data_IF_134081339003
#
_entry.id   IF_134081339003
#
_cell.length_a   1.000
_cell.length_b   1.000
_cell.length_c   1.000
_cell.angle_alpha   90.00
_cell.angle_beta   90.00
_cell.angle_gamma   90.00
#
_symmetry.space_group_name_H-M   'P 1'
#
loop_
_entity.id
_entity.type
_entity.pdbx_description
1 polymer ?
#
# COMPACT_ATOMS: atom_id res chain seq x y z
N UNK A 1 4.42 13.14 -11.34
CA UNK A 1 4.60 12.25 -9.96
C UNK A 1 4.54 10.51 -10.04
N UNK A 2 5.32 10.46 -9.50
CA UNK A 2 5.35 8.32 -9.06
C UNK A 2 4.87 8.14 -7.71
N UNK A 3 3.51 6.99 -7.59
CA UNK A 3 3.56 6.60 -6.38
C UNK A 3 4.84 6.03 -5.38
N UNK A 4 4.54 5.66 -4.23
CA UNK A 4 5.56 5.15 -3.66
C UNK A 4 4.48 3.64 -3.35
N UNK A 5 5.39 2.37 -3.76
CA UNK A 5 4.55 0.66 -3.19
C UNK A 5 4.50 0.98 -2.02
N UNK A 6 5.24 0.74 -1.06
CA UNK A 6 4.48 1.13 0.37
C UNK A 6 3.29 1.59 0.75
N UNK A 7 2.99 2.76 0.02
CA UNK A 7 2.00 3.36 0.29
C UNK A 7 0.65 3.02 -0.35
N UNK A 8 1.08 2.48 -1.71
CA UNK A 8 -0.35 1.65 -2.62
C UNK A 8 -0.69 0.34 -1.62
N UNK A 9 0.63 -0.50 -0.76
CA UNK A 9 0.03 -1.26 -0.42
C UNK A 9 -0.61 -1.42 0.83
N UNK A 10 -0.48 -0.46 1.63
CA UNK A 10 -0.50 0.16 2.82
C UNK A 10 -2.01 0.65 2.50
N UNK A 11 -2.49 1.62 1.67
CA UNK A 11 -3.85 2.08 1.10
C UNK A 11 -4.95 0.62 1.07
N UNK A 12 -4.25 -0.08 0.05
CA UNK A 12 -5.07 -1.59 -0.58
C UNK A 12 -5.11 -1.99 1.07
N UNK A 13 -4.49 -2.60 1.73
CA UNK A 13 -4.45 -3.22 3.11
C UNK A 13 -5.20 -2.57 4.05
N UNK A 14 -5.14 -0.82 4.53
CA UNK A 14 -6.33 -0.35 5.04
C UNK A 14 -8.01 -0.41 4.83
N UNK A 15 -8.09 -0.58 3.15
CA UNK A 15 -9.44 -1.06 2.69
C UNK A 15 -9.95 -2.24 2.78
N UNK A 16 -8.37 -3.04 2.91
CA UNK A 16 -9.20 -4.70 2.84
C UNK A 16 -9.68 -4.34 4.62
N UNK A 17 -9.06 -4.43 5.52
CA UNK A 17 -9.49 -3.70 6.92
C UNK A 17 -10.51 -3.07 7.24
N UNK A 18 -10.74 -2.21 6.62
CA UNK A 18 -12.65 -1.58 6.48
C UNK A 18 -13.36 -2.50 6.52
N UNK A 19 -13.27 -3.34 5.26
CA UNK A 19 -14.45 -4.62 5.23
C UNK A 19 -14.07 -5.85 6.11
N UNK A 20 -13.33 -5.30 7.16
CA UNK A 20 -13.68 -6.74 8.24
C UNK A 20 -12.38 -7.92 7.72
N UNK A 21 -12.09 -7.79 6.84
CA UNK A 21 -11.21 -8.95 5.88
C UNK A 21 -9.79 -9.24 7.15
N UNK A 22 -9.77 -8.45 7.82
CA UNK A 22 -8.27 -8.47 9.21
C UNK A 22 -8.30 -9.49 9.81
N UNK A 23 -9.22 -10.09 10.38
CA UNK A 23 -9.16 -11.55 10.87
C UNK A 23 -9.12 -12.84 9.64
N UNK A 24 -9.67 -12.70 8.40
CA UNK A 24 -9.71 -13.73 7.95
C UNK A 24 -8.70 -13.50 6.98
N UNK A 25 -7.55 -12.15 7.01
CA UNK A 25 -6.05 -12.75 6.49
C UNK A 25 -5.24 -12.93 6.97
N UNK A 26 -5.74 -13.22 8.50
CA UNK A 26 -4.94 -13.80 9.25
C UNK A 26 -4.91 -15.08 9.53
N UNK A 27 -5.65 -15.54 9.57
CA UNK A 27 -6.58 -17.17 9.93
C UNK A 27 -6.74 -17.62 8.22
N UNK A 28 -6.90 -17.17 7.05
CA UNK A 28 -6.83 -18.00 5.77
C UNK A 28 -5.65 -17.98 4.66
N UNK A 29 -4.90 -18.76 4.72
CA UNK A 29 -4.22 -18.60 3.83
C UNK A 29 -4.37 -18.24 2.26
N UNK A 30 -5.42 -18.54 1.64
CA UNK A 30 -6.15 -18.60 0.41
C UNK A 30 -6.23 -16.73 0.23
N UNK A 31 -6.81 -16.43 1.49
CA UNK A 31 -7.31 -15.08 1.26
C UNK A 31 -5.94 -14.18 1.07
N UNK A 32 -5.14 -14.71 2.02
CA UNK A 32 -3.85 -13.68 2.19
C UNK A 32 -2.77 -13.99 1.31
N UNK A 33 -2.92 -14.95 0.43
CA UNK A 33 -1.93 -15.33 -0.67
C UNK A 33 -2.65 -14.39 -1.82
N UNK A 34 -3.89 -14.35 -2.20
CA UNK A 34 -4.62 -13.91 -2.99
C UNK A 34 -4.53 -12.48 -2.87
N UNK A 35 -4.96 -11.58 -1.89
CA UNK A 35 -4.47 -10.16 -1.59
C UNK A 35 -3.12 -10.11 -1.34
N UNK A 36 -2.08 -10.71 -1.20
CA UNK A 36 -0.43 -10.60 -1.43
C UNK A 36 -0.46 -10.38 -3.08
N UNK A 37 -0.34 -11.39 -3.68
CA UNK A 37 -1.18 -11.12 -5.06
C UNK A 37 -1.69 -10.47 -5.91
N UNK A 38 -2.52 -9.74 -5.64
CA UNK A 38 -3.73 -8.69 -5.91
C UNK A 38 -2.67 -7.31 -5.56
N UNK A 39 -1.86 -7.03 -4.76
CA UNK A 39 -0.98 -5.71 -3.73
C UNK A 39 0.34 -6.31 -4.96
N UNK A 40 1.17 -7.05 -5.53
CA UNK A 40 2.23 -7.24 -6.13
C UNK A 40 1.68 -7.09 -7.80
N UNK A 41 0.47 -7.25 -8.42
CA UNK A 41 0.54 -7.03 -9.60
C UNK A 41 1.26 -5.36 -9.73
N UNK A 42 1.37 -4.82 -9.25
CA UNK A 42 2.84 -3.49 -9.47
C UNK A 42 3.62 -3.11 -9.70
N UNK A 43 4.10 -5.20 -9.38
CA UNK A 43 5.25 -4.94 -9.97
C UNK A 43 5.58 -6.21 -11.17
N UNK A 44 4.56 -6.38 -11.51
CA UNK A 44 4.42 -6.66 -12.67
C UNK A 44 4.66 -5.64 -14.38
N UNK A 45 5.02 -6.03 -15.26
CA UNK A 45 5.03 -5.31 -16.15
C UNK A 45 3.78 -4.51 -16.81
N UNK A 46 4.06 -3.50 -16.93
CA UNK A 46 2.58 -2.60 -17.23
C UNK A 46 1.42 -3.16 -18.25
N UNK A 47 2.55 -3.84 -19.12
CA UNK A 47 1.48 -4.90 -20.25
C UNK A 47 0.59 -5.74 -19.26
N UNK A 48 1.16 -6.15 -18.49
CA UNK A 48 0.84 -7.79 -17.96
C UNK A 48 -0.23 -7.25 -16.81
N UNK A 49 -0.33 -5.84 -16.36
CA UNK A 49 -1.24 -5.80 -15.01
C UNK A 49 -2.23 -6.00 -15.48
N UNK A 50 -3.12 -5.61 -16.45
CA UNK A 50 -4.26 -5.88 -16.40
C UNK A 50 -5.10 -7.22 -16.61
N UNK A 51 -3.88 -8.09 -17.39
CA UNK A 51 -4.27 -10.06 -17.69
C UNK A 51 -4.40 -10.17 -15.94
N UNK A 52 -3.17 -9.79 -15.26
CA UNK A 52 -3.03 -10.27 -13.83
C UNK A 52 -4.11 -10.14 -12.83
N UNK A 53 -4.80 -8.50 -13.07
CA UNK A 53 -5.68 -8.04 -12.36
C UNK A 53 -7.10 -9.10 -12.91
N UNK A 54 -7.49 -9.28 -13.95
CA UNK A 54 -8.27 -10.38 -14.64
C UNK A 54 -8.42 -11.71 -14.03
N UNK A 55 -7.39 -12.16 -13.65
CA UNK A 55 -6.84 -13.43 -13.71
C UNK A 55 -6.81 -13.76 -11.96
N UNK A 56 -7.14 -12.56 -11.14
CA UNK A 56 -6.86 -12.88 -9.66
C UNK A 56 -8.74 -12.63 -9.14
N UNK A 57 -9.10 -11.77 -10.43
CA UNK A 57 -10.48 -11.00 -10.22
C UNK A 57 -11.58 -12.77 -10.30
N UNK A 58 -11.09 -13.47 -11.40
CA UNK A 58 -11.82 -14.86 -11.95
C UNK A 58 -11.05 -15.94 -10.41
N UNK A 59 -10.35 -15.65 -9.87
CA UNK A 59 -9.66 -16.55 -8.97
C UNK A 59 -10.13 -16.33 -7.56
N UNK A 60 -10.36 -15.46 -7.55
CA UNK A 60 -10.73 -14.50 -5.32
C UNK A 60 -11.92 -15.83 -5.22
N UNK A 61 -11.34 -16.09 -3.53
CA UNK A 61 -12.10 -16.73 -3.15
C UNK A 61 -13.28 -16.36 -2.34
N UNK A 62 -13.93 -17.71 -2.65
CA UNK A 62 -15.65 -17.62 -2.51
C UNK A 62 -16.28 -17.20 -1.16
N UNK A 63 -15.76 -17.49 -0.11
CA UNK A 63 -16.00 -17.27 1.40
C UNK A 63 -16.19 -16.11 1.72
N UNK A 64 -15.46 -14.90 0.81
CA UNK A 64 -15.60 -13.66 1.17
C UNK A 64 -15.79 -12.91 0.24
N UNK A 65 -16.43 -13.15 -0.87
CA UNK A 65 -16.93 -12.73 -2.17
C UNK A 65 -17.42 -11.13 -1.94
N UNK A 66 -18.52 -10.88 -1.42
CA UNK A 66 -18.86 -9.92 -1.16
C UNK A 66 -18.21 -8.52 -1.08
N UNK A 67 -16.92 -8.85 0.26
CA UNK A 67 -15.96 -7.99 1.05
C UNK A 67 -15.04 -7.83 -0.53
N UNK A 68 -14.77 -9.01 -0.92
CA UNK A 68 -13.53 -8.80 -2.05
C UNK A 68 -14.02 -7.94 -3.25
N UNK A 69 -15.47 -8.04 -3.55
CA UNK A 69 -15.89 -7.25 -4.58
C UNK A 69 -15.67 -5.92 -4.01
N UNK A 70 -16.25 -5.24 -3.17
CA UNK A 70 -16.13 -4.27 -2.45
C UNK A 70 -14.65 -3.87 -2.24
N UNK A 71 -14.29 -4.29 -2.32
CA UNK A 71 -12.20 -4.17 -2.11
C UNK A 71 -12.06 -4.30 -3.88
N UNK A 72 -12.50 -4.97 -4.89
CA UNK A 72 -12.33 -4.45 -6.20
C UNK A 72 -12.85 -3.39 -7.03
N UNK A 73 -14.10 -3.00 -6.56
CA UNK A 73 -15.02 -1.66 -6.85
C UNK A 73 -13.90 -0.59 -5.92
N UNK A 74 -13.65 -0.61 -4.71
CA UNK A 74 -12.53 0.34 -4.43
C UNK A 74 -11.37 0.40 -4.91
N UNK A 75 -10.52 -0.40 -5.43
CA UNK A 75 -9.59 -0.18 -6.44
C UNK A 75 -9.60 0.25 -8.01
N UNK A 76 -10.87 -0.44 -8.45
CA UNK A 76 -11.19 0.07 -9.89
C UNK A 76 -11.09 1.68 -9.99
N UNK A 77 -12.35 1.77 -8.93
CA UNK A 77 -12.04 3.78 -8.91
C UNK A 77 -11.31 4.15 -8.59
N UNK A 78 -10.52 3.94 -7.60
CA UNK A 78 -9.03 4.55 -6.93
C UNK A 78 -7.79 4.53 -8.00
N UNK A 79 -7.62 3.36 -8.19
CA UNK A 79 -6.24 2.56 -9.17
C UNK A 79 -6.84 1.83 -10.52
N UNK A 80 -7.98 2.65 -11.15
CA UNK A 80 -8.19 2.05 -12.43
C UNK A 80 -7.68 3.20 -13.80
N UNK A 81 -7.71 2.95 -15.27
CA UNK A 81 -7.14 3.65 -15.89
C UNK A 81 -7.58 4.66 -16.15
N UNK A 82 -8.87 4.97 -15.54
CA UNK A 82 -9.22 6.06 -15.41
C UNK A 82 -9.62 7.05 -14.45
N UNK A 83 -9.09 6.54 -13.21
CA UNK A 83 -8.74 7.12 -11.85
C UNK A 83 -7.85 8.43 -11.28
N UNK A 84 -8.33 8.56 -10.23
CA UNK A 84 -7.35 9.41 -9.86
C UNK A 84 -5.55 9.15 -9.47
N UNK A 85 -5.57 7.70 -9.64
CA UNK A 85 -4.79 7.09 -9.36
C UNK A 85 -4.23 5.84 -10.47
N UNK A 86 -3.87 6.57 -11.63
CA UNK A 86 -3.88 5.06 -12.91
C UNK A 86 -2.65 4.12 -12.64
N UNK A 87 -2.51 3.03 -13.45
CA UNK A 87 -1.24 1.94 -13.38
C UNK A 87 -0.08 2.98 -13.45
N UNK A 88 0.17 3.74 -14.35
CA UNK A 88 0.98 4.29 -14.63
C UNK A 88 2.36 4.82 -13.26
N UNK A 89 0.80 5.42 -12.14
CA UNK A 89 1.41 6.02 -10.95
C UNK A 89 1.93 5.33 -9.99
N UNK A 90 0.97 3.89 -9.99
CA UNK A 90 1.47 3.22 -8.61
C UNK A 90 2.17 1.62 -9.34
N UNK A 91 2.42 1.60 -10.73
CA UNK A 91 3.66 0.46 -11.06
C UNK A 91 5.34 0.67 -10.52
N UNK A 92 5.37 -0.39 -10.32
CA UNK A 92 6.86 -0.48 -9.61
C UNK A 92 7.60 -1.51 -10.46
N UNK A 93 7.72 -1.81 -11.64
CA UNK A 93 8.16 -2.63 -12.53
C UNK A 93 9.50 -1.84 -12.59
N UNK A 94 10.37 -3.16 -12.31
CA UNK A 94 11.84 -2.29 -12.64
C UNK A 94 12.04 -1.60 -11.15
N UNK A 95 12.09 -1.21 -10.68
CA UNK A 95 12.12 -0.03 -9.61
C UNK A 95 13.46 -0.79 -9.12
N UNK A 96 14.35 -0.89 -9.14
CA UNK A 96 15.79 -0.90 -8.69
C UNK A 96 16.10 -0.14 -7.39
N UNK A 97 15.54 0.36 -7.02
CA UNK A 97 15.04 1.23 -5.31
C UNK A 97 15.15 0.14 -4.58
N UNK A 98 15.78 0.25 -3.05
CA UNK A 98 15.13 -0.53 -1.95
C UNK A 98 14.12 -1.15 -2.04
N UNK A 99 13.62 -2.35 -2.60
CA UNK A 99 12.27 -3.23 -2.62
C UNK A 99 11.61 -3.29 -1.09
N UNK A 100 12.86 -3.79 -0.35
CA UNK A 100 12.19 -3.39 1.51
C UNK A 100 11.91 -2.30 2.02
N UNK A 101 10.88 -1.86 2.44
CA UNK A 101 10.63 -0.74 3.26
C UNK A 101 10.85 -0.17 4.24
N UNK A 102 11.74 -0.87 5.33
CA UNK A 102 12.80 -1.28 6.22
C UNK A 102 12.81 0.31 7.02
N UNK A 103 13.79 1.10 5.95
CA UNK A 103 14.09 2.64 5.71
C UNK A 103 13.19 3.51 5.96
N UNK A 104 11.47 3.28 5.09
CA UNK A 104 10.69 4.25 5.40
C UNK A 104 9.53 3.61 6.76
N UNK A 105 9.78 2.97 7.41
CA UNK A 105 8.78 2.18 8.59
C UNK A 105 10.29 2.44 9.61
N UNK A 106 11.49 2.48 9.32
CA UNK A 106 12.25 2.81 10.59
C UNK A 106 12.19 4.47 10.80
N UNK A 107 12.08 5.52 9.77
CA UNK A 107 12.11 6.68 9.72
C UNK A 107 10.63 7.13 10.29
N UNK A 108 9.49 6.75 9.94
CA UNK A 108 7.87 6.84 10.06
C UNK A 108 8.10 6.48 11.76
N UNK A 109 9.06 5.57 12.45
CA UNK A 109 8.89 5.42 13.89
C UNK A 109 9.73 5.59 14.60
N UNK A 110 10.89 6.12 14.03
CA UNK A 110 11.17 7.71 14.72
C UNK A 110 10.93 8.64 14.75
N UNK A 111 9.83 9.23 13.53
CA UNK A 111 9.45 10.11 13.97
C UNK A 111 8.13 9.91 14.71
N UNK A 112 7.50 8.67 14.80
CA UNK A 112 6.22 8.62 15.73
C UNK A 112 6.43 8.71 17.32
N UNK A 113 7.74 8.32 17.22
CA UNK A 113 8.49 8.24 18.98
C UNK A 113 9.14 9.87 19.51
N UNK A 114 9.50 10.45 18.36
CA UNK A 114 9.94 11.97 18.90
C UNK A 114 8.86 12.41 19.22
N UNK A 115 7.78 12.58 17.63
CA UNK A 115 7.02 13.58 18.02
C UNK A 115 5.54 13.25 18.48
N UNK A 116 5.32 12.07 19.28
CA UNK A 116 4.08 11.40 19.92
C UNK A 116 4.95 11.63 21.49
N UNK A 117 5.18 12.80 22.16
CA UNK A 117 4.97 13.57 23.41
C UNK A 117 3.82 14.11 23.80
N UNK A 118 3.71 14.28 25.26
CA UNK A 118 2.29 14.79 25.83
C UNK A 118 2.43 16.28 25.57
N UNK A 119 3.48 16.84 25.63
CA UNK A 119 3.92 18.35 25.65
C UNK A 119 5.28 18.28 25.00
N UNK A 120 5.20 18.33 23.28
CA UNK A 120 6.53 18.67 22.05
C UNK A 120 6.58 20.03 22.57
N UNK A 121 7.92 20.94 23.00
CA UNK A 121 8.26 22.36 22.70
C UNK A 121 8.26 22.77 21.25
N UNK A 122 7.79 23.36 20.88
CA UNK A 122 7.27 24.28 19.69
C UNK A 122 9.15 24.16 18.86
N UNK A 123 10.19 24.26 20.46
CA UNK A 123 11.79 24.46 19.38
C UNK A 123 12.16 23.14 19.08
N UNK A 124 11.66 22.26 19.73
CA UNK A 124 11.97 20.49 19.46
C UNK A 124 10.97 19.96 18.58
N UNK A 125 9.61 20.84 17.79
CA UNK A 125 9.25 20.31 16.45
C UNK A 125 10.05 21.09 15.42
N UNK A 126 10.42 22.25 15.87
CA UNK A 126 11.17 22.78 14.24
C UNK A 126 12.43 22.44 14.51
N UNK A 127 13.55 21.78 15.58
CA UNK A 127 15.06 21.42 15.37
C UNK A 127 14.12 19.58 14.64
N UNK A 128 13.43 18.86 14.87
CA UNK A 128 13.14 17.90 14.45
C UNK A 128 12.63 18.03 12.76
N UNK A 129 11.87 19.12 11.91
CA UNK A 129 11.50 19.47 11.39
C UNK A 129 13.22 19.51 10.42
N UNK A 130 14.20 20.39 11.12
CA UNK A 130 15.60 20.70 10.17
C UNK A 130 16.28 19.35 10.29
N UNK A 131 16.07 18.76 11.39
CA UNK A 131 16.45 17.09 11.35
C UNK A 131 16.39 16.44 9.45
N UNK A 132 15.11 16.21 9.36
CA UNK A 132 14.44 15.41 8.59
C UNK A 132 14.94 16.37 7.17
N UNK A 133 14.77 17.85 7.04
CA UNK A 133 15.68 18.24 6.17
C UNK A 133 16.57 17.91 5.68
N UNK A 134 17.56 17.92 6.34
CA UNK A 134 18.90 17.41 6.21
C UNK A 134 19.11 16.38 5.69
N UNK A 135 18.25 14.96 5.84
CA UNK A 135 19.02 13.92 5.10
C UNK A 135 18.58 14.06 3.77
N UNK A 136 19.50 13.17 3.10
CA UNK A 136 19.23 12.75 1.76
C UNK A 136 18.08 12.02 0.90
N UNK A 137 17.40 12.60 0.02
CA UNK A 137 16.71 12.02 -0.48
C UNK A 137 16.82 10.27 -0.40
#
# INVERSE_FOLDING_TARGET
VKGCLFHYGKALFRNFVKLNLKTPFQEDESLRNWFRSFAAIALLPETDMEEASQYLRTTKPLLYERQIDSFLEYHDRTYGIQSSFPPKMYNHYRNLNPRTINYLEGRHNKWKKRAIKPHNDIYACIDMFKDEQLLPM
#
